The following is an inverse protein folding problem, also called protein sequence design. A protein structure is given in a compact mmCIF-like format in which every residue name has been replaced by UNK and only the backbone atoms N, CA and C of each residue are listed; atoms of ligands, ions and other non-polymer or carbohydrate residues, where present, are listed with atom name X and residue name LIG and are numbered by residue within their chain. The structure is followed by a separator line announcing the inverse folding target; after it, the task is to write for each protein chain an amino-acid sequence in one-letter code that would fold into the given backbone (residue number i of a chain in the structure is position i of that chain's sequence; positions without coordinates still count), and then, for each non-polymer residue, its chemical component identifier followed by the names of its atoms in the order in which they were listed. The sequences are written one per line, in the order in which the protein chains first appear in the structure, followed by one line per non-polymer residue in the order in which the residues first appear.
data_IF_650757229517
#
_entry.id   IF_650757229517
#
_cell.length_a   1.000
_cell.length_b   1.000
_cell.length_c   1.000
_cell.angle_alpha   90.00
_cell.angle_beta   90.00
_cell.angle_gamma   90.00
#
_symmetry.space_group_name_H-M   'P 1'
#
loop_
_entity.id
_entity.type
_entity.pdbx_description
1 polymer ?
#
# COMPACT_ATOMS: atom_id res chain seq x y z
N UNK A 1 43.82 -34.92 -50.42
CA UNK A 1 43.36 -34.02 -49.10
C UNK A 1 43.62 -34.86 -47.77
N UNK A 2 45.10 -34.96 -47.22
CA UNK A 2 45.09 -35.81 -45.99
C UNK A 2 45.15 -34.97 -44.87
N UNK A 3 44.87 -35.01 -43.65
CA UNK A 3 44.91 -34.08 -42.47
C UNK A 3 45.66 -34.37 -41.77
N UNK A 4 46.57 -33.49 -41.52
CA UNK A 4 48.13 -33.46 -40.55
C UNK A 4 47.45 -33.63 -39.31
N UNK A 5 48.15 -34.73 -39.17
CA UNK A 5 48.25 -35.43 -37.58
C UNK A 5 48.33 -34.31 -36.45
N UNK A 6 47.66 -34.78 -35.32
CA UNK A 6 48.05 -33.28 -34.17
C UNK A 6 49.59 -33.26 -33.48
N UNK A 7 50.23 -33.76 -33.95
CA UNK A 7 51.95 -33.33 -33.89
C UNK A 7 52.03 -32.88 -34.40
N UNK A 8 52.31 -32.94 -35.51
CA UNK A 8 53.02 -31.44 -36.40
C UNK A 8 51.80 -30.08 -36.28
N UNK A 9 50.96 -30.05 -36.04
CA UNK A 9 50.19 -28.80 -35.77
C UNK A 9 50.51 -28.24 -34.24
N UNK A 10 51.34 -29.24 -33.60
CA UNK A 10 51.88 -28.62 -32.52
C UNK A 10 53.62 -27.65 -32.49
N UNK A 11 53.94 -28.02 -33.70
CA UNK A 11 55.56 -27.66 -34.29
C UNK A 11 55.10 -26.39 -34.82
N UNK A 12 54.46 -25.88 -35.32
CA UNK A 12 53.81 -24.46 -36.22
C UNK A 12 53.37 -23.56 -35.23
N UNK A 13 52.65 -23.27 -34.40
CA UNK A 13 52.61 -22.67 -33.34
C UNK A 13 53.65 -21.76 -32.95
N UNK A 14 54.80 -22.58 -32.74
CA UNK A 14 56.57 -21.55 -32.00
C UNK A 14 56.54 -20.58 -33.27
N UNK A 15 56.06 -20.60 -34.51
CA UNK A 15 56.56 -19.57 -35.76
C UNK A 15 55.68 -18.44 -35.49
N UNK A 16 54.53 -18.58 -34.68
CA UNK A 16 53.91 -17.21 -34.83
C UNK A 16 53.91 -17.09 -33.57
N UNK A 17 54.62 -16.93 -33.00
CA UNK A 17 55.44 -16.22 -31.72
C UNK A 17 56.02 -15.52 -32.06
N UNK A 18 56.27 -15.70 -33.19
CA UNK A 18 57.79 -14.34 -33.50
C UNK A 18 57.59 -13.17 -34.38
N UNK A 19 56.03 -13.18 -34.53
CA UNK A 19 55.40 -11.97 -35.12
C UNK A 19 55.26 -11.22 -34.00
N UNK A 20 55.38 -11.30 -32.42
CA UNK A 20 55.52 -10.33 -31.49
C UNK A 20 56.79 -9.40 -31.02
N UNK A 21 57.03 -9.17 -32.06
CA UNK A 21 58.15 -7.91 -32.16
C UNK A 21 57.43 -6.57 -32.04
N UNK A 22 57.34 -5.70 -30.71
CA UNK A 22 57.13 -4.60 -30.47
C UNK A 22 55.81 -4.53 -29.34
N UNK A 23 55.97 -5.28 -28.95
CA UNK A 23 54.90 -4.77 -27.69
C UNK A 23 55.40 -4.73 -26.42
N UNK A 24 56.70 -4.00 -26.12
CA UNK A 24 56.81 -3.88 -24.26
C UNK A 24 55.50 -3.20 -23.84
N UNK A 25 54.31 -4.46 -23.83
CA UNK A 25 53.04 -4.10 -23.02
C UNK A 25 53.41 -4.89 -21.88
N UNK A 26 54.34 -4.05 -21.10
CA UNK A 26 53.80 -4.02 -19.38
C UNK A 26 52.51 -4.97 -19.84
N UNK A 27 52.09 -6.21 -19.11
CA UNK A 27 51.27 -6.32 -18.71
C UNK A 27 50.99 -6.58 -17.46
N UNK A 28 50.69 -5.25 -16.83
CA UNK A 28 49.68 -4.54 -15.80
C UNK A 28 48.61 -5.57 -16.18
N UNK A 29 49.19 -6.85 -15.43
CA UNK A 29 47.62 -7.14 -15.01
C UNK A 29 47.03 -6.65 -13.64
N UNK A 30 46.23 -5.76 -14.21
CA UNK A 30 45.62 -5.08 -13.55
C UNK A 30 44.62 -6.49 -12.98
N UNK A 31 44.63 -6.45 -11.43
CA UNK A 31 44.11 -7.10 -10.74
C UNK A 31 42.68 -6.34 -10.68
N UNK A 32 41.39 -7.19 -11.27
CA UNK A 32 40.51 -7.38 -11.27
C UNK A 32 40.20 -6.95 -9.52
N UNK A 33 40.43 -5.90 -9.09
CA UNK A 33 40.17 -5.53 -7.47
C UNK A 33 39.00 -6.28 -7.25
N UNK A 34 39.18 -6.96 -6.84
CA UNK A 34 37.24 -8.33 -6.46
C UNK A 34 37.28 -7.05 -5.06
N UNK A 35 37.77 -6.34 -4.24
CA UNK A 35 37.17 -5.56 -3.10
C UNK A 35 37.72 -4.06 -3.26
N UNK A 36 36.23 -3.42 -3.14
CA UNK A 36 36.85 -1.72 -3.57
C UNK A 36 36.23 -1.46 -2.31
N UNK A 37 37.27 -1.21 -1.48
CA UNK A 37 37.19 0.04 -0.67
C UNK A 37 36.64 0.63 -0.51
N UNK A 38 35.24 0.40 0.72
CA UNK A 38 33.73 1.03 0.76
C UNK A 38 34.47 2.32 2.05
N UNK A 39 34.37 3.47 1.45
CA UNK A 39 34.89 4.94 2.37
C UNK A 39 32.96 5.43 3.10
N UNK A 40 33.07 5.32 4.19
CA UNK A 40 31.95 6.14 4.95
C UNK A 40 31.60 7.84 4.89
N UNK A 41 31.31 8.17 4.11
CA UNK A 41 31.12 9.52 4.72
C UNK A 41 29.62 10.10 4.59
N UNK A 42 29.63 11.26 5.26
CA UNK A 42 28.84 11.85 6.04
C UNK A 42 28.21 12.48 5.58
N UNK A 43 26.49 12.72 5.13
CA UNK A 43 26.25 13.58 4.62
C UNK A 43 25.60 15.00 5.57
N UNK A 44 26.22 16.13 5.08
CA UNK A 44 25.79 17.25 5.74
C UNK A 44 24.52 17.68 5.59
N UNK A 45 23.42 17.43 5.31
CA UNK A 45 22.06 17.47 5.17
C UNK A 45 21.55 17.18 6.77
N UNK A 46 21.67 15.43 6.45
CA UNK A 46 20.47 14.42 7.50
C UNK A 46 21.77 13.81 8.75
N UNK A 47 23.14 13.96 8.51
CA UNK A 47 24.30 13.03 8.94
C UNK A 47 24.47 11.76 8.74
N UNK A 48 23.32 11.44 7.47
CA UNK A 48 23.09 9.81 7.00
C UNK A 48 24.25 9.58 6.65
N UNK A 49 24.69 8.16 6.66
CA UNK A 49 26.10 7.75 6.59
C UNK A 49 26.13 6.90 5.08
N UNK A 50 26.99 7.24 4.18
CA UNK A 50 26.81 6.45 3.09
C UNK A 50 28.44 6.39 2.52
N UNK A 51 27.90 4.66 2.30
CA UNK A 51 29.35 3.88 1.91
C UNK A 51 29.66 4.01 0.55
N UNK A 52 30.69 4.33 0.06
CA UNK A 52 31.12 4.95 -1.71
C UNK A 52 32.24 4.17 -1.67
N UNK A 53 32.44 3.76 -2.66
CA UNK A 53 33.83 3.43 -3.16
C UNK A 53 34.89 4.71 -3.24
N UNK A 54 36.25 3.85 -2.70
CA UNK A 54 37.14 4.94 -2.07
C UNK A 54 37.44 6.43 -4.06
N UNK A 55 37.34 5.68 -4.89
CA UNK A 55 38.10 6.22 -6.34
C UNK A 55 36.70 7.12 -6.33
N UNK A 56 35.22 6.89 -6.07
CA UNK A 56 34.47 8.18 -6.40
C UNK A 56 34.67 9.38 -5.19
N UNK A 57 35.18 9.01 -4.19
CA UNK A 57 35.45 10.46 -2.77
C UNK A 57 35.92 11.55 -3.07
N UNK A 58 36.64 11.51 -4.39
CA UNK A 58 37.20 12.59 -4.90
C UNK A 58 36.36 13.37 -5.34
N UNK A 59 35.46 12.89 -6.51
CA UNK A 59 34.06 13.61 -7.19
C UNK A 59 33.18 13.46 -6.46
N UNK A 60 32.69 13.44 -4.65
CA UNK A 60 31.68 13.63 -4.12
C UNK A 60 32.01 14.71 -3.16
N UNK A 61 32.73 14.69 -2.99
CA UNK A 61 33.77 15.38 -1.64
C UNK A 61 33.87 16.89 -2.66
N UNK A 62 33.84 17.05 -3.61
CA UNK A 62 33.83 18.47 -4.62
C UNK A 62 32.22 18.73 -4.63
N UNK A 63 31.78 17.93 -4.35
CA UNK A 63 29.85 18.47 -4.68
C UNK A 63 29.40 19.46 -3.50
N UNK A 64 28.67 20.41 -3.77
CA UNK A 64 28.57 21.56 -3.13
C UNK A 64 27.22 22.13 -3.44
N UNK A 65 26.22 22.15 -2.08
CA UNK A 65 24.99 22.55 -1.88
C UNK A 65 24.62 24.09 -2.06
N UNK A 66 23.73 24.90 -1.81
CA UNK A 66 23.67 26.36 -1.37
C UNK A 66 24.00 26.40 -0.10
N UNK A 67 23.80 25.83 0.53
CA UNK A 67 24.64 26.07 2.34
C UNK A 67 26.45 25.69 2.54
N UNK A 68 26.95 25.25 1.70
CA UNK A 68 28.18 24.43 1.59
C UNK A 68 28.53 22.87 1.28
N UNK A 69 29.54 22.49 1.62
CA UNK A 69 29.65 21.49 1.40
C UNK A 69 28.98 20.05 1.63
N UNK A 70 28.43 19.05 0.19
CA UNK A 70 27.23 18.64 0.65
C UNK A 70 27.89 16.74 1.49
N UNK A 71 29.02 16.90 1.81
CA UNK A 71 29.46 15.71 2.57
C UNK A 71 30.43 15.80 3.43
N UNK A 72 30.88 15.26 4.42
CA UNK A 72 32.09 15.68 5.52
C UNK A 72 32.54 13.92 5.34
N UNK A 73 33.79 14.16 5.93
CA UNK A 73 34.45 12.56 6.70
C UNK A 73 34.19 12.73 7.67
N UNK A 74 34.30 14.05 8.47
CA UNK A 74 34.09 13.97 10.19
C UNK A 74 32.74 13.90 10.77
N UNK A 75 32.30 13.00 11.32
CA UNK A 75 31.23 12.74 11.62
C UNK A 75 30.67 13.57 12.55
N UNK A 76 31.38 14.49 13.73
CA UNK A 76 30.65 15.57 14.30
C UNK A 76 30.75 16.96 13.67
N UNK A 77 30.84 16.89 12.47
CA UNK A 77 30.68 17.74 11.64
C UNK A 77 29.15 17.67 10.87
N UNK A 78 28.20 16.62 10.97
CA UNK A 78 27.40 16.34 10.58
C UNK A 78 26.68 16.29 11.42
N UNK A 79 25.19 16.55 11.05
CA UNK A 79 23.94 16.82 12.26
C UNK A 79 23.97 14.95 12.72
N UNK A 80 23.48 14.85 13.70
CA UNK A 80 23.01 13.21 14.39
C UNK A 80 21.98 13.00 13.43
N UNK A 81 22.18 11.80 12.78
CA UNK A 81 21.08 10.97 11.87
C UNK A 81 20.37 10.17 12.68
N UNK A 82 19.06 10.91 13.03
CA UNK A 82 18.15 10.26 13.32
C UNK A 82 17.62 8.54 12.36
N UNK A 83 18.01 7.40 13.11
CA UNK A 83 17.41 6.42 12.82
C UNK A 83 16.16 6.36 12.84
N UNK A 84 15.40 5.89 12.01
CA UNK A 84 13.91 5.94 12.13
C UNK A 84 13.99 4.90 13.44
N UNK A 85 12.57 5.28 13.92
CA UNK A 85 12.19 4.15 15.29
C UNK A 85 11.11 3.04 15.10
N UNK A 86 10.15 3.42 13.68
CA UNK A 86 8.91 2.40 13.63
C UNK A 86 9.38 0.94 13.05
N UNK A 87 8.80 0.25 13.92
CA UNK A 87 9.16 -1.06 13.35
C UNK A 87 8.34 -1.68 12.03
N UNK A 88 8.31 -2.74 11.69
CA UNK A 88 7.54 -3.28 10.82
C UNK A 88 6.51 -3.79 11.18
N UNK A 89 5.35 -4.07 10.70
CA UNK A 89 4.39 -5.18 11.28
C UNK A 89 4.24 -6.11 11.35
N UNK A 90 5.60 -6.99 11.08
CA UNK A 90 5.61 -8.64 11.48
C UNK A 90 6.97 -8.38 12.40
N UNK A 91 7.21 -7.35 12.93
CA UNK A 91 8.16 -7.00 14.12
C UNK A 91 7.63 -7.72 14.92
N UNK A 92 8.72 -8.57 15.87
CA UNK A 92 8.87 -9.46 17.42
C UNK A 92 8.01 -8.28 17.86
N UNK A 93 8.09 -7.33 18.24
CA UNK A 93 8.21 -6.12 19.03
C UNK A 93 6.94 -4.87 18.72
N UNK A 94 6.17 -5.48 17.42
CA UNK A 94 5.32 -4.21 16.92
C UNK A 94 3.88 -4.34 17.26
N UNK A 95 3.32 -3.45 17.31
CA UNK A 95 2.01 -3.12 17.83
C UNK A 95 0.88 -3.72 17.73
N UNK A 96 1.17 -4.05 16.68
CA UNK A 96 0.37 -4.85 15.75
C UNK A 96 -0.30 -6.50 16.01
N UNK A 97 1.27 -7.27 16.86
CA UNK A 97 1.49 -7.65 16.88
C UNK A 97 0.97 -8.50 18.56
N UNK A 98 1.18 -7.61 19.21
CA UNK A 98 0.49 -7.27 20.55
C UNK A 98 -1.16 -7.03 20.49
N UNK A 99 -1.48 -5.99 19.69
CA UNK A 99 -2.69 -5.77 19.50
C UNK A 99 -3.75 -7.22 19.06
N UNK A 100 -3.30 -8.33 18.44
CA UNK A 100 -3.56 -9.63 17.90
C UNK A 100 -3.89 -9.90 16.63
N UNK A 101 -3.92 -8.50 16.04
CA UNK A 101 -4.44 -8.39 14.76
C UNK A 101 -3.53 -9.38 13.88
N UNK A 102 -2.37 -9.58 14.00
CA UNK A 102 -1.44 -10.59 13.28
C UNK A 102 -2.34 -12.01 13.24
N UNK A 103 -2.83 -12.44 14.46
CA UNK A 103 -3.41 -13.77 14.75
C UNK A 103 -4.74 -13.63 13.96
N UNK A 104 -5.54 -12.79 13.29
CA UNK A 104 -6.81 -12.52 12.45
C UNK A 104 -6.33 -12.55 11.25
N UNK A 105 -5.16 -11.83 10.83
CA UNK A 105 -4.61 -11.82 9.45
C UNK A 105 -4.02 -13.47 9.40
N UNK A 106 -4.33 -14.06 10.26
CA UNK A 106 -3.17 -15.92 10.12
C UNK A 106 -1.96 -15.65 9.96
N UNK A 107 -1.24 -14.41 10.32
CA UNK A 107 0.29 -13.98 10.08
C UNK A 107 0.78 -13.76 11.21
N UNK A 108 0.61 -14.61 12.48
CA UNK A 108 1.10 -14.80 13.70
C UNK A 108 2.22 -15.12 13.94
N UNK A 109 2.49 -16.57 12.93
CA UNK A 109 3.81 -17.44 12.57
C UNK A 109 5.26 -16.47 11.75
N UNK A 110 4.83 -15.22 11.28
CA UNK A 110 6.36 -14.77 10.44
C UNK A 110 6.49 -13.47 11.08
N UNK A 111 7.86 -13.32 10.84
CA UNK A 111 8.64 -12.40 12.18
C UNK A 111 9.73 -11.35 11.37
N UNK A 112 9.51 -10.29 10.90
CA UNK A 112 10.51 -9.44 10.16
C UNK A 112 11.77 -8.85 11.37
N UNK A 113 12.67 -8.98 11.14
CA UNK A 113 14.02 -8.30 11.43
C UNK A 113 14.23 -6.37 11.50
N UNK A 114 13.34 -6.11 10.68
CA UNK A 114 13.12 -4.47 10.64
C UNK A 114 12.35 -3.96 11.80
N UNK A 115 13.15 -3.18 12.49
CA UNK A 115 12.96 -2.32 13.71
C UNK A 115 13.16 -0.63 13.20
N UNK A 116 14.14 -0.32 12.35
CA UNK A 116 14.45 0.92 11.81
C UNK A 116 13.90 1.87 11.21
N UNK A 117 12.65 1.93 10.83
CA UNK A 117 11.43 2.81 9.53
C UNK A 117 11.92 3.91 10.10
N UNK A 118 11.56 4.90 8.96
CA UNK A 118 11.62 6.30 9.30
C UNK A 118 10.31 7.03 9.80
N UNK A 119 9.49 6.33 8.75
CA UNK A 119 8.09 6.82 8.83
C UNK A 119 6.93 5.37 8.53
N UNK A 120 5.68 5.60 8.94
CA UNK A 120 4.24 4.64 8.43
C UNK A 120 4.15 4.52 7.26
N UNK A 121 4.39 5.74 6.73
CA UNK A 121 4.99 5.48 5.36
C UNK A 121 5.53 4.32 4.58
N UNK A 122 7.06 4.71 5.32
CA UNK A 122 8.18 3.68 5.27
C UNK A 122 7.79 2.47 5.99
N UNK A 123 6.83 2.02 6.48
CA UNK A 123 6.60 0.78 7.00
C UNK A 123 5.51 0.23 6.08
N UNK A 124 4.42 1.00 5.22
CA UNK A 124 3.66 0.62 4.23
C UNK A 124 4.48 -0.26 2.80
N UNK A 125 5.80 0.78 2.77
CA UNK A 125 6.06 0.52 1.45
C UNK A 125 7.05 -0.53 1.42
N UNK A 126 7.63 -0.91 3.05
CA UNK A 126 8.11 -2.04 3.22
C UNK A 126 7.58 -3.08 3.88
N UNK A 127 6.28 -3.14 3.87
CA UNK A 127 5.11 -4.59 3.73
C UNK A 127 5.29 -4.35 2.21
N UNK A 128 4.67 -3.96 1.37
CA UNK A 128 4.59 -4.23 -0.02
C UNK A 128 5.42 -4.41 -0.56
N UNK A 129 6.75 -4.18 -0.53
CA UNK A 129 8.12 -4.43 -1.22
C UNK A 129 8.89 -6.18 -0.63
N UNK A 130 8.66 -5.66 0.74
CA UNK A 130 9.91 -6.91 0.96
C UNK A 130 8.46 -8.13 1.68
N UNK A 131 7.22 -7.93 1.98
CA UNK A 131 6.26 -8.84 2.72
C UNK A 131 4.98 -9.00 1.60
N UNK A 132 5.21 -9.02 -0.15
CA UNK A 132 3.92 -8.67 -0.53
C UNK A 132 2.57 -9.57 -0.04
N UNK A 133 3.09 -10.62 0.08
CA UNK A 133 1.88 -11.84 -0.08
C UNK A 133 1.16 -11.57 1.70
N UNK A 134 2.33 -11.24 2.62
CA UNK A 134 1.64 -10.92 3.52
C UNK A 134 0.83 -9.69 4.27
N UNK A 135 1.15 -8.67 3.02
CA UNK A 135 0.79 -7.22 2.82
C UNK A 135 -0.76 -7.21 2.31
N UNK A 136 -0.70 -7.83 1.28
CA UNK A 136 -1.83 -8.52 0.61
C UNK A 136 -3.20 -9.49 1.01
N UNK A 137 -2.41 -9.69 1.96
CA UNK A 137 -3.77 -10.82 3.23
C UNK A 137 -3.85 -9.40 4.22
N UNK A 138 -3.17 -8.84 4.87
CA UNK A 138 -3.60 -7.17 5.67
C UNK A 138 -4.56 -6.66 4.83
N UNK A 139 -4.10 -6.41 3.76
CA UNK A 139 -4.91 -5.23 2.41
C UNK A 139 -6.63 -5.92 2.40
N UNK A 140 -6.72 -7.21 1.64
CA UNK A 140 -7.93 -7.82 1.73
C UNK A 140 -8.65 -8.29 3.15
N UNK A 141 -8.09 -8.27 4.48
CA UNK A 141 -8.88 -8.36 5.48
C UNK A 141 -9.38 -6.74 5.80
N UNK A 142 -8.53 -5.72 5.62
CA UNK A 142 -8.78 -4.47 5.95
C UNK A 142 -10.15 -4.52 4.95
N UNK A 143 -10.18 -4.51 3.72
CA UNK A 143 -11.09 -4.62 2.95
C UNK A 143 -12.60 -5.37 2.58
N UNK A 144 -12.21 -6.20 3.51
CA UNK A 144 -13.17 -6.60 3.77
C UNK A 144 -13.99 -6.51 5.17
N UNK A 145 -13.53 -5.57 5.83
CA UNK A 145 -14.06 -5.19 7.11
C UNK A 145 -14.94 -3.51 6.78
N UNK A 146 -13.78 -2.97 6.05
CA UNK A 146 -14.97 -1.91 5.68
C UNK A 146 -15.76 -2.40 4.74
N UNK A 147 -16.53 -2.90 3.81
CA UNK A 147 -17.04 -3.56 2.89
C UNK A 147 -18.34 -4.14 3.72
N UNK A 148 -18.12 -4.58 4.89
CA UNK A 148 -18.88 -5.73 5.74
C UNK A 148 -19.53 -4.00 6.49
N UNK A 149 -18.70 -3.04 7.26
CA UNK A 149 -19.26 -2.18 8.00
C UNK A 149 -19.99 -1.21 7.00
N UNK A 150 -19.36 -1.06 5.64
CA UNK A 150 -20.78 -0.47 4.63
C UNK A 150 -21.71 -1.22 4.32
N UNK A 151 -21.85 -2.15 4.25
CA UNK A 151 -23.30 -3.09 4.60
C UNK A 151 -24.03 -3.05 5.59
N UNK A 152 -23.48 -2.86 6.60
CA UNK A 152 -24.52 -2.92 7.52
C UNK A 152 -24.61 -1.22 7.78
N UNK A 153 -24.27 -0.44 7.82
CA UNK A 153 -24.51 0.95 7.42
C UNK A 153 -25.67 0.77 6.76
N UNK A 154 -25.72 0.56 5.62
CA UNK A 154 -26.52 0.41 4.43
C UNK A 154 -27.93 -0.23 4.52
N UNK A 155 -27.43 -1.11 5.77
CA UNK A 155 -28.91 -2.08 6.10
C UNK A 155 -29.44 -1.29 7.02
N UNK A 156 -28.63 -0.52 8.08
CA UNK A 156 -29.09 -0.19 9.62
C UNK A 156 -30.31 1.34 8.42
N UNK A 157 -29.35 1.95 7.32
CA UNK A 157 -29.92 2.98 6.77
C UNK A 157 -31.68 2.66 6.13
N UNK A 158 -31.34 1.89 5.45
CA UNK A 158 -32.60 0.97 5.04
C UNK A 158 -34.03 0.53 6.20
N UNK A 159 -33.01 0.44 7.20
CA UNK A 159 -34.06 -0.30 8.10
C UNK A 159 -35.06 0.72 8.93
N UNK A 160 -33.87 2.05 9.05
CA UNK A 160 -34.71 3.47 9.57
C UNK A 160 -35.87 4.04 8.58
N UNK A 161 -35.13 3.64 7.05
CA UNK A 161 -36.37 4.46 6.22
C UNK A 161 -38.04 3.81 5.87
N UNK A 162 -37.52 2.35 6.47
CA UNK A 162 -38.88 1.40 6.22
C UNK A 162 -39.47 1.78 7.24
N UNK A 163 -38.84 1.93 8.48
CA UNK A 163 -39.29 2.13 9.93
C UNK A 163 -40.13 3.63 9.44
N UNK A 164 -40.01 4.89 8.80
CA UNK A 164 -40.32 6.18 9.05
C UNK A 164 -41.77 5.84 8.02
N UNK A 165 -41.17 5.11 6.40
CA UNK A 165 -41.98 4.81 5.97
C UNK A 165 -44.08 3.99 6.54
N UNK A 166 -42.94 2.78 7.37
CA UNK A 166 -44.53 2.11 7.95
C UNK A 166 -45.13 2.59 8.84
N UNK A 167 -44.63 3.69 9.65
CA UNK A 167 -45.21 4.95 10.28
C UNK A 167 -46.17 5.80 9.37
N UNK A 168 -45.26 6.05 8.36
CA UNK A 168 -46.24 7.27 7.33
C UNK A 168 -47.28 6.47 6.67
N UNK A 169 -47.64 5.01 6.39
CA UNK A 169 -48.65 4.99 5.84
C UNK A 169 -49.90 5.37 6.84
N UNK A 170 -50.75 5.96 6.43
CA UNK A 170 -52.16 6.19 7.41
C UNK A 170 -53.08 4.86 7.36
N UNK A 171 -52.82 3.85 8.29
CA UNK A 171 -54.11 3.70 8.61
C UNK A 171 -55.15 3.68 8.83
N UNK A 172 -55.84 3.77 7.50
CA UNK A 172 -57.32 3.89 7.11
C UNK A 172 -57.74 3.10 7.83
N UNK A 173 -58.50 3.15 9.06
CA UNK A 173 -59.31 2.39 9.30
C UNK A 173 -60.63 3.13 9.18
N UNK A 174 -61.31 2.58 7.87
CA UNK A 174 -61.96 3.23 7.35
C UNK A 174 -63.16 2.51 8.20
N UNK A 175 -63.99 4.03 9.13
CA UNK A 175 -64.93 3.81 10.04
C UNK A 175 -66.02 3.89 9.00
N UNK A 176 -67.21 2.38 9.04
CA UNK A 176 -67.97 2.95 8.89
C UNK A 176 -68.93 3.74 9.65
N UNK A 177 -69.56 5.01 8.40
CA UNK A 177 -70.07 6.35 8.16
C UNK A 177 -72.00 5.75 8.28
N UNK A 178 -72.48 5.60 9.20
CA UNK A 178 -74.12 5.67 8.61
C UNK A 178 -74.52 6.73 8.27
N UNK A 179 -75.39 7.42 6.83
CA UNK A 179 -75.71 8.30 6.50
C UNK A 179 -77.01 8.86 7.32
N UNK A 180 -76.99 10.41 7.41
CA UNK A 180 -78.27 10.67 9.05
C UNK A 180 -79.55 11.02 8.05
N UNK A 181 -80.06 10.40 6.85
CA UNK A 181 -80.89 11.00 5.83
C UNK A 181 -81.52 9.38 5.67
N UNK A 182 -80.82 8.52 5.79
CA UNK A 182 -81.35 6.87 5.25
C UNK A 182 -80.85 5.52 6.06
N UNK A 183 -79.49 5.65 7.22
CA UNK A 183 -79.09 5.13 7.95
C UNK A 183 -78.52 4.20 7.61
N UNK A 184 -78.03 4.30 6.06
CA UNK A 184 -77.12 3.28 4.88
C UNK A 184 -76.13 3.03 5.76
N UNK A 185 -75.17 1.92 6.32
CA UNK A 185 -73.49 2.00 5.99
C UNK A 185 -73.03 2.66 5.64
N UNK A 186 -72.11 3.63 5.29
CA UNK A 186 -71.17 4.10 4.15
C UNK A 186 -69.84 4.24 4.59
N UNK A 187 -68.48 3.04 3.39
CA UNK A 187 -67.48 3.02 3.65
C UNK A 187 -66.77 4.63 3.70
N UNK A 188 -66.77 5.02 4.91
CA UNK A 188 -66.12 6.49 5.53
C UNK A 188 -66.57 7.52 4.63
N UNK A 189 -66.40 8.58 5.19
CA UNK A 189 -66.97 9.78 4.53
C UNK A 189 -66.68 10.63 3.57
N UNK A 190 -66.31 9.91 2.43
CA UNK A 190 -66.08 10.04 1.09
C UNK A 190 -66.76 9.10 0.69
N UNK A 191 -67.37 7.60 1.04
CA UNK A 191 -68.19 6.90 0.72
C UNK A 191 -69.23 7.87 0.91
N UNK A 192 -69.95 8.71 2.23
CA UNK A 192 -71.09 9.06 2.75
C UNK A 192 -71.33 10.40 2.14
N UNK A 193 -70.24 11.44 1.14
CA UNK A 193 -70.41 12.04 -0.02
C UNK A 193 -70.74 11.54 -1.29
N UNK A 194 -70.48 10.64 -1.64
CA UNK A 194 -71.19 10.37 -2.71
C UNK A 194 -72.57 9.63 -2.65
N UNK A 195 -73.14 9.16 -1.61
CA UNK A 195 -74.42 8.46 -1.30
C UNK A 195 -75.07 9.46 -1.52
N UNK A 196 -74.69 10.67 -0.67
CA UNK A 196 -75.63 11.65 -0.26
C UNK A 196 -75.91 12.37 -1.82
N UNK A 197 -75.07 12.69 -2.44
CA UNK A 197 -75.13 13.15 -3.76
C UNK A 197 -75.70 12.35 -4.90
N UNK A 198 -76.07 11.11 -4.30
CA UNK A 198 -76.34 10.19 -5.82
C UNK A 198 -77.86 9.47 -4.94
N UNK A 199 -78.01 9.40 -3.89
CA UNK A 199 -79.60 8.95 -3.83
C UNK A 199 -80.49 10.12 -2.52
N UNK A 200 -79.97 11.12 -2.10
CA UNK A 200 -80.28 12.66 -1.75
C UNK A 200 -79.87 13.74 -2.32
N UNK A 201 -79.31 13.76 -3.55
CA UNK A 201 -78.86 15.17 -3.93
C UNK A 201 -80.28 15.22 -5.27
N UNK A 202 -81.24 15.68 -4.95
CA UNK A 202 -82.36 16.19 -5.69
C UNK A 202 -83.09 17.09 -4.93
N UNK A 203 -82.97 18.62 -4.85
CA UNK A 203 -84.07 19.05 -4.16
C UNK A 203 -83.28 20.47 -3.70
N UNK A 204 -82.43 21.48 -4.65
CA UNK A 204 -82.79 22.79 -4.26
C UNK A 204 -82.78 23.89 -5.99
N UNK A 205 -84.15 24.47 -6.12
CA UNK A 205 -84.31 25.14 -6.55
C UNK A 205 -83.66 26.44 -5.69
#
# INVERSE_FOLDING_TARGET
MTEPTTTERRRDLRNEATGLGGLEKDVVFQHIRTRRELVTLYRMADGQPVEIPEYMVAGVMQKKNADGWMFTEVKDEAPDYKVGEIKCFLHAESPERESGLLQEWGLSGKKCPAGNLSSEYSKTQHGERRHKQEWAAKEAFEEAKEKQEDRDAQREQLNATLALAGKAAPTATRVAVNCPTCNKPCKGNAGLSAHVRGAHGDASE
#
